data_IF_448633838377
#
_entry.id   IF_448633838377
#
_cell.length_a   1.000
_cell.length_b   1.000
_cell.length_c   1.000
_cell.angle_alpha   90.00
_cell.angle_beta   90.00
_cell.angle_gamma   90.00
#
_symmetry.space_group_name_H-M   'P 1'
#
loop_
_entity.id
_entity.type
_entity.pdbx_description
1 polymer ?
#
# COMPACT_ATOMS: atom_id res chain seq x y z
N UNK A 1 17.57 18.90 -22.77
CA UNK A 1 17.27 18.79 -24.27
C UNK A 1 16.07 20.49 -24.28
N UNK A 2 16.59 21.22 -25.20
CA UNK A 2 15.64 22.10 -25.57
C UNK A 2 15.53 22.40 -27.02
N UNK A 3 14.65 22.01 -27.69
CA UNK A 3 14.15 22.40 -28.98
C UNK A 3 14.20 23.99 -29.20
N UNK A 4 14.67 24.33 -29.94
CA UNK A 4 15.70 25.61 -30.72
C UNK A 4 14.61 25.99 -31.68
N UNK A 5 13.45 26.61 -31.82
CA UNK A 5 12.71 26.98 -32.94
C UNK A 5 13.18 27.64 -33.71
N UNK A 6 14.19 28.68 -33.61
CA UNK A 6 14.95 29.21 -34.82
C UNK A 6 15.75 28.36 -36.15
N UNK A 7 16.53 27.21 -35.18
CA UNK A 7 17.45 26.15 -35.70
C UNK A 7 16.73 24.89 -36.02
N UNK A 8 15.61 24.76 -35.70
CA UNK A 8 14.52 23.64 -35.84
C UNK A 8 15.27 22.53 -35.09
N UNK A 9 15.90 22.33 -34.28
CA UNK A 9 17.11 21.60 -33.74
C UNK A 9 16.64 21.35 -32.08
N UNK A 10 16.90 20.28 -31.32
CA UNK A 10 16.98 19.75 -30.35
C UNK A 10 18.50 19.96 -29.60
N UNK A 11 18.77 21.10 -28.94
CA UNK A 11 20.00 21.68 -29.08
C UNK A 11 20.11 21.82 -27.46
N UNK A 12 21.03 20.48 -26.74
CA UNK A 12 21.63 20.60 -25.47
C UNK A 12 21.78 22.11 -24.76
N UNK A 13 20.71 22.21 -23.65
CA UNK A 13 20.68 23.67 -22.93
C UNK A 13 20.94 23.21 -21.47
N UNK A 14 22.24 24.23 -21.26
CA UNK A 14 22.78 24.36 -19.98
C UNK A 14 21.55 25.44 -19.39
N UNK A 15 20.81 25.08 -18.26
CA UNK A 15 20.14 26.43 -17.41
C UNK A 15 20.60 26.98 -16.45
N UNK A 16 21.49 27.84 -16.58
CA UNK A 16 22.29 28.33 -15.68
C UNK A 16 21.03 29.50 -14.91
N UNK A 17 20.69 29.27 -13.45
CA UNK A 17 19.58 30.58 -12.97
C UNK A 17 20.56 30.53 -12.08
N UNK A 18 21.34 32.25 -12.18
CA UNK A 18 22.17 32.21 -11.13
C UNK A 18 21.15 33.38 -10.49
N UNK A 19 21.13 33.11 -9.28
CA UNK A 19 20.30 33.47 -7.79
C UNK A 19 21.39 34.04 -6.81
N UNK A 20 21.05 35.19 -6.82
CA UNK A 20 22.19 36.02 -6.11
C UNK A 20 20.98 35.83 -4.87
N UNK A 21 21.95 35.24 -3.71
CA UNK A 21 21.55 34.88 -2.20
C UNK A 21 20.96 33.78 -1.69
N UNK A 22 20.64 33.43 -0.97
CA UNK A 22 19.67 31.56 -0.45
C UNK A 22 18.98 31.74 -0.76
N UNK A 23 19.38 30.53 -1.93
CA UNK A 23 17.72 29.89 -2.50
C UNK A 23 17.09 28.87 -1.56
N UNK A 24 15.69 28.80 -1.25
CA UNK A 24 15.14 27.99 -0.19
C UNK A 24 13.83 27.57 -1.06
N UNK A 25 13.08 26.50 -1.20
CA UNK A 25 12.11 25.37 -1.73
C UNK A 25 12.17 24.49 -0.79
N UNK A 26 10.62 24.49 -0.18
CA UNK A 26 10.06 23.56 0.40
C UNK A 26 8.77 22.85 0.02
N UNK A 27 8.83 21.58 -0.40
CA UNK A 27 7.85 20.65 -0.58
C UNK A 27 7.22 19.80 0.38
N UNK A 28 6.12 19.93 0.26
CA UNK A 28 4.75 19.12 1.29
C UNK A 28 3.94 18.60 1.06
N UNK A 29 4.18 16.91 1.31
CA UNK A 29 3.37 15.99 0.89
C UNK A 29 2.71 15.60 1.94
N UNK A 30 1.60 16.31 2.34
CA UNK A 30 0.53 15.54 3.20
C UNK A 30 -0.34 14.44 3.13
N UNK A 31 -0.53 13.20 4.01
CA UNK A 31 -1.49 12.44 3.35
C UNK A 31 -2.27 12.38 4.62
N UNK A 32 -4.01 11.89 4.27
CA UNK A 32 -4.59 11.82 5.26
C UNK A 32 -4.81 10.47 5.34
N UNK A 33 -4.85 9.51 6.38
CA UNK A 33 -5.31 7.80 6.67
C UNK A 33 -6.32 7.83 7.48
N UNK A 34 -7.18 6.67 7.65
CA UNK A 34 -8.39 6.34 8.29
C UNK A 34 -8.22 4.73 8.04
N UNK A 35 -7.90 3.59 9.60
CA UNK A 35 -8.38 2.50 9.32
C UNK A 35 -9.78 1.96 10.30
N UNK A 36 -10.00 1.05 9.85
CA UNK A 36 -11.32 0.06 10.89
C UNK A 36 -10.60 -1.11 10.70
N UNK A 37 -10.40 -1.95 12.44
CA UNK A 37 -9.73 -3.18 12.11
C UNK A 37 -10.90 -4.25 13.09
N UNK A 38 -12.25 -4.32 13.00
CA UNK A 38 -12.79 -4.98 14.12
C UNK A 38 -12.26 -6.32 14.17
N UNK A 39 -12.68 -7.07 15.39
CA UNK A 39 -12.63 -8.46 15.42
C UNK A 39 -13.91 -9.24 15.80
N UNK A 40 -13.84 -10.28 14.78
CA UNK A 40 -15.29 -11.04 15.11
C UNK A 40 -14.95 -12.47 15.19
N UNK A 41 -15.33 -13.27 16.65
CA UNK A 41 -15.02 -14.24 17.27
C UNK A 41 -16.92 -15.37 17.09
N UNK A 42 -16.89 -16.56 16.52
CA UNK A 42 -17.31 -17.42 16.86
C UNK A 42 -16.90 -18.85 17.88
N UNK A 43 -17.39 -19.40 18.10
CA UNK A 43 -17.23 -20.64 19.10
C UNK A 43 -18.58 -21.43 18.87
N UNK A 44 -18.36 -22.91 18.20
CA UNK A 44 -19.12 -23.55 17.99
C UNK A 44 -18.79 -24.91 19.09
N UNK A 45 -19.89 -25.06 19.76
CA UNK A 45 -19.39 -26.54 20.87
C UNK A 45 -20.22 -27.63 20.37
N UNK A 46 -19.33 -28.62 20.72
CA UNK A 46 -19.98 -30.28 20.21
C UNK A 46 -20.27 -30.38 21.94
N UNK A 47 -21.20 -31.49 21.63
CA UNK A 47 -21.39 -32.45 23.27
C UNK A 47 -20.01 -32.96 23.63
N UNK A 48 -20.05 -33.47 24.94
CA UNK A 48 -18.87 -33.22 25.69
C UNK A 48 -18.55 -34.86 25.71
N UNK A 49 -19.42 -35.86 24.85
CA UNK A 49 -18.74 -37.21 24.20
C UNK A 49 -18.16 -37.14 22.93
N UNK A 50 -17.86 -35.69 22.23
CA UNK A 50 -17.14 -35.38 20.92
C UNK A 50 -15.83 -35.72 21.32
N UNK A 51 -15.05 -36.03 20.20
CA UNK A 51 -13.67 -35.81 20.25
C UNK A 51 -13.04 -34.77 20.04
N UNK A 52 -14.06 -33.90 19.22
CA UNK A 52 -13.61 -32.19 19.10
C UNK A 52 -14.89 -31.74 19.96
N UNK A 53 -14.36 -30.76 20.88
CA UNK A 53 -15.09 -30.13 21.92
C UNK A 53 -15.53 -28.83 21.37
N UNK A 54 -14.89 -28.54 20.74
CA UNK A 54 -15.35 -27.20 20.47
C UNK A 54 -14.24 -26.96 19.38
N UNK A 55 -14.78 -25.59 17.96
CA UNK A 55 -14.12 -24.95 17.36
C UNK A 55 -14.59 -23.53 17.44
N UNK A 56 -13.53 -22.74 17.54
CA UNK A 56 -13.22 -21.39 17.47
C UNK A 56 -12.44 -20.72 15.93
N UNK A 57 -13.28 -20.14 15.57
CA UNK A 57 -13.44 -19.47 14.52
C UNK A 57 -12.87 -17.83 14.71
N UNK A 58 -11.82 -17.12 14.41
CA UNK A 58 -11.52 -15.60 14.29
C UNK A 58 -11.07 -15.37 12.99
N UNK A 59 -12.13 -13.96 12.75
CA UNK A 59 -11.95 -13.59 12.06
C UNK A 59 -11.51 -12.14 12.34
N UNK A 60 -11.02 -11.33 11.44
CA UNK A 60 -10.17 -10.00 11.69
C UNK A 60 -10.06 -9.21 10.18
N UNK A 61 -11.69 -8.61 9.82
CA UNK A 61 -11.80 -7.78 8.46
C UNK A 61 -10.82 -6.83 8.73
N UNK A 62 -9.94 -5.90 8.23
CA UNK A 62 -9.45 -4.49 7.84
C UNK A 62 -10.00 -3.77 6.88
N UNK A 63 -10.30 -2.55 7.06
CA UNK A 63 -10.61 -1.84 5.70
C UNK A 63 -9.89 -0.49 6.06
N UNK A 64 -8.78 -0.05 5.12
CA UNK A 64 -8.36 0.75 5.59
C UNK A 64 -8.15 1.83 4.14
N UNK A 65 -8.21 3.53 4.71
CA UNK A 65 -8.28 4.60 3.35
C UNK A 65 -7.55 5.38 3.76
N UNK A 66 -6.39 5.68 2.51
CA UNK A 66 -5.22 6.65 2.29
C UNK A 66 -5.58 7.14 0.98
N UNK A 67 -5.24 8.59 1.58
CA UNK A 67 -5.58 10.12 0.51
C UNK A 67 -4.69 10.99 0.43
N UNK A 68 -3.74 11.41 -0.39
CA UNK A 68 -2.75 12.31 -0.74
C UNK A 68 -2.77 13.42 -1.68
N UNK A 69 -3.53 14.31 -0.95
CA UNK A 69 -3.73 15.25 -2.10
C UNK A 69 -2.64 15.88 -3.50
N UNK A 70 -3.26 16.19 -4.52
CA UNK A 70 -2.20 16.84 -5.27
C UNK A 70 -2.08 18.54 -4.62
N UNK A 71 -0.41 18.77 -4.74
CA UNK A 71 -0.16 19.97 -4.25
C UNK A 71 0.55 21.00 -5.76
N UNK A 72 0.31 20.30 -7.01
CA UNK A 72 1.35 20.80 -8.39
C UNK A 72 1.16 22.46 -8.51
N UNK A 73 -0.35 22.91 -7.71
CA UNK A 73 -0.40 24.31 -7.82
C UNK A 73 0.32 25.03 -6.83
N UNK A 74 0.54 24.27 -5.41
CA UNK A 74 1.31 24.94 -4.62
C UNK A 74 2.62 24.98 -4.44
N UNK A 75 3.56 24.10 -5.56
CA UNK A 75 5.07 24.26 -5.72
C UNK A 75 5.21 24.71 -7.24
N UNK A 76 4.28 25.23 -8.00
CA UNK A 76 4.56 25.74 -8.80
C UNK A 76 5.69 26.64 -9.44
N UNK A 77 6.32 27.14 -8.38
CA UNK A 77 7.94 27.87 -8.39
C UNK A 77 9.46 26.99 -8.70
N UNK A 78 8.81 25.73 -7.83
CA UNK A 78 9.78 24.64 -8.19
C UNK A 78 9.99 23.77 -9.63
N UNK A 79 9.02 24.18 -10.63
CA UNK A 79 8.82 23.38 -11.18
C UNK A 79 8.91 24.26 -12.94
N UNK A 80 9.32 23.72 -13.46
CA UNK A 80 9.57 24.38 -14.70
C UNK A 80 9.13 23.45 -16.21
N UNK A 81 8.71 24.03 -17.16
CA UNK A 81 8.16 23.38 -18.54
C UNK A 81 9.11 23.62 -19.31
N UNK A 82 9.85 23.03 -20.46
CA UNK A 82 10.44 23.02 -21.76
C UNK A 82 9.65 21.90 -22.77
N UNK A 83 9.70 22.14 -24.29
CA UNK A 83 9.38 21.78 -25.51
C UNK A 83 10.57 21.04 -25.39
N UNK A 84 10.24 19.59 -25.61
CA UNK A 84 11.49 18.81 -26.18
C UNK A 84 11.55 18.50 -27.45
N UNK A 85 10.71 18.57 -28.15
CA UNK A 85 10.81 18.07 -29.65
C UNK A 85 9.41 19.09 -30.12
N UNK A 86 9.61 18.62 -31.87
CA UNK A 86 9.33 19.50 -32.95
C UNK A 86 7.31 19.30 -33.01
N UNK A 87 7.14 18.33 -32.31
CA UNK A 87 6.16 18.42 -31.83
C UNK A 87 5.16 18.63 -30.90
N UNK A 88 5.86 19.82 -30.08
CA UNK A 88 5.21 20.36 -28.93
C UNK A 88 5.04 19.64 -27.72
N UNK A 89 5.96 18.25 -27.58
CA UNK A 89 5.95 17.71 -26.12
C UNK A 89 6.70 18.26 -25.28
N UNK A 90 6.02 18.44 -24.11
CA UNK A 90 6.07 19.57 -22.88
C UNK A 90 7.09 18.36 -21.78
N UNK A 91 8.49 18.65 -21.30
CA UNK A 91 8.97 18.24 -20.79
C UNK A 91 9.18 18.79 -19.15
N UNK A 92 9.07 18.29 -18.06
CA UNK A 92 8.59 19.44 -16.62
C UNK A 92 9.73 18.85 -16.29
N UNK A 93 10.68 19.66 -15.73
CA UNK A 93 11.86 19.65 -14.79
C UNK A 93 11.87 20.25 -13.60
N UNK A 94 12.88 20.07 -12.53
CA UNK A 94 12.45 21.06 -11.22
C UNK A 94 13.73 21.79 -11.07
N UNK A 95 13.56 23.11 -10.87
CA UNK A 95 15.09 24.25 -10.27
C UNK A 95 15.85 22.99 -9.59
N UNK A 96 15.45 22.50 -8.87
CA UNK A 96 17.06 21.55 -8.12
C UNK A 96 17.48 20.49 -8.95
N UNK A 97 16.85 20.26 -10.05
CA UNK A 97 17.91 19.16 -11.08
C UNK A 97 19.19 19.30 -10.99
N UNK A 98 20.48 18.40 -10.80
CA UNK A 98 20.93 18.36 -10.93
C UNK A 98 21.58 18.43 -9.28
N UNK A 99 21.26 19.02 -8.29
CA UNK A 99 21.68 19.57 -7.19
C UNK A 99 22.10 18.18 -6.11
N UNK A 100 23.20 18.72 -5.43
CA UNK A 100 23.61 17.58 -4.21
C UNK A 100 22.41 16.74 -3.56
N UNK A 101 21.36 17.21 -3.32
CA UNK A 101 20.38 16.71 -2.81
C UNK A 101 19.25 16.29 -3.30
N UNK A 102 19.15 16.46 -4.56
CA UNK A 102 18.26 15.89 -5.73
C UNK A 102 16.95 16.89 -5.67
N UNK A 103 16.17 16.44 -6.34
CA UNK A 103 14.64 16.78 -6.48
C UNK A 103 13.74 16.66 -5.32
N UNK A 104 13.33 17.53 -4.98
CA UNK A 104 12.17 17.30 -3.73
C UNK A 104 10.99 16.40 -4.78
N UNK A 105 10.42 15.34 -3.87
CA UNK A 105 9.18 14.55 -5.06
C UNK A 105 8.30 15.40 -4.36
N UNK A 106 7.55 15.53 -5.53
CA UNK A 106 5.72 16.37 -5.15
C UNK A 106 5.31 15.02 -5.07
N UNK A 107 3.87 14.61 -4.29
CA UNK A 107 3.49 13.44 -4.54
C UNK A 107 1.95 14.04 -5.41
N UNK A 108 1.83 13.17 -6.11
CA UNK A 108 0.78 12.95 -6.89
C UNK A 108 -0.69 12.70 -6.44
N UNK A 109 -1.75 13.17 -7.18
CA UNK A 109 -2.78 13.03 -5.77
C UNK A 109 -3.22 11.41 -6.13
N UNK A 110 -3.16 10.69 -5.17
CA UNK A 110 -3.84 9.49 -5.23
C UNK A 110 -4.57 9.44 -3.95
N UNK A 111 -5.18 8.42 -4.21
CA UNK A 111 -6.31 7.68 -3.08
C UNK A 111 -6.46 6.43 -3.41
N UNK A 112 -6.75 5.15 -1.49
CA UNK A 112 -6.23 4.08 -1.89
C UNK A 112 -7.05 3.53 -0.92
N UNK A 113 -8.32 2.71 -0.91
CA UNK A 113 -8.52 1.83 0.32
C UNK A 113 -8.49 0.13 -0.01
N UNK A 114 -7.98 -0.09 0.92
CA UNK A 114 -7.50 -1.25 1.14
C UNK A 114 -8.34 -2.12 1.90
N UNK A 115 -8.19 -3.55 1.85
CA UNK A 115 -9.04 -4.77 2.41
C UNK A 115 -8.03 -5.67 2.67
N UNK A 116 -8.26 -6.23 3.88
CA UNK A 116 -7.68 -7.38 4.23
C UNK A 116 -8.47 -8.11 4.95
N UNK A 117 -8.31 -9.37 4.92
CA UNK A 117 -8.92 -10.53 5.85
C UNK A 117 -8.17 -11.13 6.59
N UNK A 118 -8.10 -11.68 7.85
CA UNK A 118 -7.40 -12.96 8.13
C UNK A 118 -8.39 -13.45 8.97
N UNK A 119 -8.47 -14.66 8.94
CA UNK A 119 -9.27 -16.17 9.61
C UNK A 119 -8.29 -16.99 10.30
N UNK A 120 -8.39 -16.97 11.01
CA UNK A 120 -7.69 -18.44 12.57
C UNK A 120 -8.85 -19.33 12.49
N UNK A 121 -8.75 -20.63 12.60
CA UNK A 121 -9.36 -21.65 12.86
C UNK A 121 -8.43 -22.82 13.99
N UNK A 122 -9.26 -22.21 15.28
CA UNK A 122 -8.59 -23.78 15.90
C UNK A 122 -9.88 -24.82 16.49
N UNK A 123 -9.45 -25.92 16.68
CA UNK A 123 -10.13 -26.81 17.67
C UNK A 123 -9.59 -27.09 18.97
N UNK A 124 -10.78 -27.31 19.49
CA UNK A 124 -10.50 -28.51 20.94
C UNK A 124 -11.18 -29.67 20.93
N UNK A 125 -9.55 -30.48 20.80
CA UNK A 125 -9.95 -31.43 20.75
C UNK A 125 -9.04 -32.83 21.91
N UNK A 126 -9.83 -33.69 22.38
CA UNK A 126 -9.22 -34.21 23.43
C UNK A 126 -7.70 -35.37 22.73
N UNK A 127 -7.12 -35.21 23.66
CA UNK A 127 -5.70 -36.72 23.18
C UNK A 127 -6.38 -38.30 23.22
N UNK A 128 -5.51 -38.50 22.04
CA UNK A 128 -5.56 -40.13 22.19
C UNK A 128 -4.99 -41.03 22.80
N UNK A 129 -4.43 -40.07 24.14
CA UNK A 129 -3.38 -40.67 25.03
C UNK A 129 -4.46 -40.52 26.04
N UNK A 130 -4.50 -41.98 27.19
CA UNK A 130 -5.46 -42.49 28.45
C UNK A 130 -4.46 -41.51 29.84
N UNK A 131 -3.61 -40.97 29.61
CA UNK A 131 -3.27 -39.89 30.30
C UNK A 131 -3.39 -38.12 30.43
N UNK A 132 -3.90 -37.99 29.27
CA UNK A 132 -4.34 -36.46 29.11
C UNK A 132 -5.30 -36.32 29.54
N UNK A 133 -5.86 -35.77 30.53
CA UNK A 133 -6.95 -35.12 31.57
C UNK A 133 -7.31 -34.01 31.14
N UNK A 134 -6.82 -33.08 29.95
CA UNK A 134 -7.15 -31.74 29.68
C UNK A 134 -7.02 -32.00 27.58
N UNK A 135 -8.36 -31.34 27.49
CA UNK A 135 -7.91 -30.93 25.81
C UNK A 135 -7.34 -30.12 25.11
N UNK A 136 -6.43 -30.92 24.11
CA UNK A 136 -5.33 -29.80 23.80
C UNK A 136 -6.32 -29.29 22.64
N UNK A 137 -5.40 -27.44 22.47
CA UNK A 137 -6.14 -26.97 21.32
C UNK A 137 -4.65 -26.97 19.91
N UNK A 138 -5.76 -27.40 18.98
CA UNK A 138 -4.79 -27.82 17.86
C UNK A 138 -5.34 -26.37 16.86
N UNK A 139 -4.69 -25.93 16.15
CA UNK A 139 -4.89 -24.87 15.14
C UNK A 139 -5.15 -25.63 13.65
N UNK A 140 -6.39 -25.51 13.13
CA UNK A 140 -6.72 -26.19 11.67
C UNK A 140 -6.12 -24.95 11.06
N UNK A 141 -6.32 -23.61 10.84
CA UNK A 141 -5.32 -22.48 10.23
C UNK A 141 -5.23 -21.73 10.81
N UNK A 142 -3.90 -21.68 10.81
CA UNK A 142 -3.12 -20.45 12.01
C UNK A 142 -3.08 -18.79 11.45
N UNK A 143 -3.27 -19.07 9.65
CA UNK A 143 -4.09 -17.90 8.63
C UNK A 143 -4.45 -18.02 6.99
N UNK A 144 -5.29 -17.76 6.84
CA UNK A 144 -6.02 -17.60 6.11
C UNK A 144 -6.09 -15.66 5.77
N UNK A 145 -5.30 -15.17 5.00
CA UNK A 145 -5.02 -13.81 4.76
C UNK A 145 -5.81 -13.72 3.21
N UNK A 146 -6.57 -13.00 3.24
CA UNK A 146 -6.64 -12.49 1.76
C UNK A 146 -6.88 -10.80 1.45
N UNK A 147 -6.00 -10.15 0.80
CA UNK A 147 -6.00 -8.80 0.45
C UNK A 147 -6.42 -8.34 -0.62
N UNK A 148 -6.68 -7.01 -0.69
CA UNK A 148 -6.91 -6.37 -2.05
C UNK A 148 -6.32 -4.95 -1.74
N UNK A 149 -6.62 -4.06 -2.91
CA UNK A 149 -6.83 -2.68 -2.37
C UNK A 149 -7.39 -1.97 -4.42
N UNK A 150 -8.41 -0.80 -3.86
CA UNK A 150 -8.91 -0.16 -4.60
C UNK A 150 -8.24 1.28 -4.85
N UNK A 151 -7.71 1.78 -6.27
CA UNK A 151 -7.65 3.09 -6.26
C UNK A 151 -8.24 3.66 -7.04
N UNK A 152 -8.48 4.84 -5.88
CA UNK A 152 -9.56 5.79 -6.92
C UNK A 152 -9.45 6.73 -7.68
N UNK A 153 -8.54 6.94 -8.14
CA UNK A 153 -7.67 8.00 -9.13
C UNK A 153 -7.20 7.30 -10.13
N UNK A 154 -7.09 5.98 -10.10
CA UNK A 154 -6.52 5.24 -11.51
C UNK A 154 -7.17 5.25 -12.52
N UNK A 155 -6.70 5.68 -13.68
CA UNK A 155 -7.72 5.66 -15.24
C UNK A 155 -8.13 4.48 -15.38
N UNK A 156 -7.51 3.89 -15.34
CA UNK A 156 -7.87 1.82 -15.49
C UNK A 156 -7.21 1.27 -14.38
N UNK A 157 -7.99 -0.17 -14.30
CA UNK A 157 -7.24 -1.18 -13.49
C UNK A 157 -7.51 -0.65 -11.69
N UNK A 158 -8.69 0.00 -11.60
CA UNK A 158 -8.58 0.22 -9.88
C UNK A 158 -8.10 -0.45 -8.92
N UNK A 159 -8.70 -1.90 -9.79
CA UNK A 159 -8.27 -2.74 -8.36
C UNK A 159 -7.35 -3.66 -8.64
N UNK A 160 -6.41 -3.59 -7.46
CA UNK A 160 -5.24 -4.86 -7.21
C UNK A 160 -5.23 -5.89 -7.50
N UNK A 161 -4.79 -7.12 -7.80
CA UNK A 161 -5.01 -8.64 -7.78
C UNK A 161 -5.23 -8.80 -6.37
N UNK A 162 -6.28 -9.57 -6.18
CA UNK A 162 -6.69 -10.52 -4.94
C UNK A 162 -5.58 -11.15 -4.50
N UNK A 163 -4.74 -11.00 -3.05
CA UNK A 163 -3.68 -11.74 -2.81
C UNK A 163 -4.18 -13.12 -1.43
N UNK A 164 -3.62 -14.29 -1.81
CA UNK A 164 -4.68 -15.08 -0.38
C UNK A 164 -3.43 -15.90 -0.65
N UNK A 165 -3.35 -15.93 1.41
CA UNK A 165 -2.44 -16.63 2.07
C UNK A 165 -3.17 -17.46 3.13
N UNK A 166 -2.53 -18.53 2.81
CA UNK A 166 -2.75 -20.31 3.63
C UNK A 166 -1.21 -20.70 4.27
N UNK A 167 -2.43 -20.72 5.80
CA UNK A 167 -0.92 -21.37 7.04
C UNK A 167 -1.48 -21.96 7.35
N UNK A 168 -1.09 -23.33 7.54
CA UNK A 168 -1.78 -24.51 8.52
C UNK A 168 -0.53 -25.35 9.05
N UNK A 169 -0.81 -25.86 10.46
CA UNK A 169 0.12 -26.66 11.05
C UNK A 169 -0.40 -28.41 11.69
N UNK A 170 -1.43 -28.20 10.35
CA UNK A 170 -2.07 -29.76 11.07
C UNK A 170 -1.27 -30.65 10.61
N UNK A 171 0.06 -30.73 9.98
CA UNK A 171 0.76 -31.39 9.78
C UNK A 171 2.40 -31.79 10.65
N UNK A 172 1.87 -31.01 11.52
CA UNK A 172 3.76 -30.83 12.45
C UNK A 172 3.19 -31.37 13.33
N UNK A 173 2.41 -31.63 13.93
CA UNK A 173 1.80 -31.88 15.65
C UNK A 173 1.31 -33.60 15.12
N UNK A 174 1.69 -34.69 14.13
CA UNK A 174 1.24 -35.71 13.75
C UNK A 174 2.67 -36.67 14.70
#
# INVERSE_FOLDING_TARGET
>A
DYFDPEKNEIVPMEVTDTTRGTFYGQAFNPSISASFNPQIFGTFTFSSNSRVQAIRHVMKPSVSFSYIPSLEGLSSDLYRTVQRDTLGNIREYSIFDGNIYGTPSLSKRNGQVSFNLTNLLEAKVFSRDDTATKPQKVKLIENLGISTSYNIFADSMNWAPVNMVLRTSLFNNL
#
